data_IF_018889627357
#
_entry.id   IF_018889627357
#
_cell.length_a   1.000
_cell.length_b   1.000
_cell.length_c   1.000
_cell.angle_alpha   90.00
_cell.angle_beta   90.00
_cell.angle_gamma   90.00
#
_symmetry.space_group_name_H-M   'P 1'
#
loop_
_entity.id
_entity.type
_entity.pdbx_description
1 polymer ?
#
# COMPACT_ATOMS: atom_id res chain seq x y z
N UNK A 1 8.36 0.58 -8.11
CA UNK A 1 8.05 0.26 -6.98
C UNK A 1 8.74 0.81 -6.12
N UNK A 2 7.50 1.19 -4.51
CA UNK A 2 7.44 2.10 -3.79
C UNK A 2 7.93 1.27 -2.56
N UNK A 3 9.06 2.21 -1.95
CA UNK A 3 9.01 2.27 -0.41
C UNK A 3 7.97 2.93 0.61
N UNK A 4 7.90 2.22 1.97
CA UNK A 4 7.17 2.59 2.79
C UNK A 4 7.63 1.61 3.94
N UNK A 5 8.21 3.10 4.72
CA UNK A 5 8.75 2.79 6.35
C UNK A 5 7.35 2.91 6.69
N UNK A 6 7.49 1.75 8.05
CA UNK A 6 6.74 2.04 8.88
C UNK A 6 6.95 1.84 10.29
N UNK A 7 6.23 2.83 11.49
CA UNK A 7 6.75 3.27 11.95
C UNK A 7 5.54 2.66 13.84
N UNK A 8 5.20 1.67 14.14
CA UNK A 8 4.21 1.34 14.77
C UNK A 8 4.51 1.17 15.75
N UNK A 9 3.68 2.72 17.03
CA UNK A 9 3.98 2.92 17.93
C UNK A 9 2.64 3.03 18.97
N UNK A 10 1.28 2.68 18.00
CA UNK A 10 -0.14 2.78 18.40
C UNK A 10 -0.58 1.55 18.44
N UNK A 11 -1.98 1.26 19.63
CA UNK A 11 -3.02 -0.04 18.90
C UNK A 11 -3.69 0.25 17.63
N UNK A 12 -3.46 1.20 17.00
CA UNK A 12 -4.42 0.74 15.72
C UNK A 12 -3.05 1.23 14.24
N UNK A 13 -4.22 0.34 13.25
CA UNK A 13 -3.70 -0.30 12.35
C UNK A 13 -3.35 1.43 11.37
N UNK A 14 -2.02 1.23 11.12
CA UNK A 14 -0.83 2.37 9.66
C UNK A 14 -1.75 1.87 8.65
N UNK A 15 -1.97 2.55 7.67
CA UNK A 15 -2.01 2.19 6.09
C UNK A 15 -2.17 3.63 5.27
N UNK A 16 -1.47 2.97 4.10
CA UNK A 16 -1.13 3.42 3.14
C UNK A 16 -1.85 3.37 1.85
N UNK A 17 -2.89 4.51 1.19
CA UNK A 17 -3.64 4.01 0.41
C UNK A 17 -3.19 4.42 -1.13
N UNK A 18 -3.19 3.10 -1.94
CA UNK A 18 -3.13 3.36 -3.25
C UNK A 18 -4.29 3.48 -4.72
N UNK A 19 -4.26 4.06 -5.17
CA UNK A 19 -5.12 4.09 -6.11
C UNK A 19 -4.77 2.61 -7.32
N UNK A 20 -6.06 2.01 -7.22
CA UNK A 20 -6.28 0.72 -7.87
C UNK A 20 -6.33 0.74 -9.30
N UNK A 21 -7.06 1.83 -9.72
CA UNK A 21 -7.30 2.67 -11.28
C UNK A 21 -7.07 3.84 -12.00
N UNK A 22 -5.89 4.26 -10.49
CA UNK A 22 -5.40 5.70 -10.92
C UNK A 22 -3.99 5.90 -11.44
N UNK A 23 -3.92 5.75 -12.74
CA UNK A 23 -2.19 5.77 -13.24
C UNK A 23 -1.72 6.96 -13.23
N UNK A 24 -2.52 8.35 -13.07
CA UNK A 24 -1.50 9.76 -12.98
C UNK A 24 -1.08 9.64 -11.29
N UNK A 25 -1.67 9.43 -10.63
CA UNK A 25 -1.28 9.46 -8.92
C UNK A 25 -1.57 8.39 -8.60
N UNK A 26 -0.81 7.45 -8.60
CA UNK A 26 -1.06 6.06 -7.56
C UNK A 26 -0.97 6.33 -5.99
N UNK A 27 -0.26 7.30 -5.96
CA UNK A 27 -0.27 7.50 -4.46
C UNK A 27 -0.84 9.17 -3.96
N UNK A 28 -2.04 8.59 -3.48
CA UNK A 28 -3.27 9.66 -3.13
C UNK A 28 -2.23 10.13 -1.66
N UNK A 29 -2.51 11.70 -2.16
CA UNK A 29 -1.63 12.75 -1.11
C UNK A 29 -0.09 13.29 -0.58
N UNK A 30 0.58 12.45 -1.86
CA UNK A 30 2.13 12.76 -1.89
C UNK A 30 2.63 13.33 -3.47
N UNK A 31 1.90 12.64 -4.29
CA UNK A 31 2.48 13.03 -5.44
C UNK A 31 3.60 12.28 -6.15
N UNK A 32 2.85 11.00 -6.11
CA UNK A 32 4.01 9.33 -6.26
C UNK A 32 4.94 9.10 -7.90
N UNK A 33 5.17 8.23 -7.69
CA UNK A 33 6.22 7.82 -8.89
C UNK A 33 4.69 7.32 -9.84
N UNK A 34 5.04 8.02 -10.94
CA UNK A 34 4.04 7.46 -12.22
C UNK A 34 4.71 5.67 -12.33
N UNK A 35 3.22 5.03 -13.14
CA UNK A 35 3.82 3.99 -13.73
C UNK A 35 5.17 4.54 -14.88
N UNK A 36 5.97 3.10 -15.52
CA UNK A 36 6.88 3.38 -16.16
C UNK A 36 6.18 3.43 -17.85
N UNK A 37 6.74 4.53 -18.35
CA UNK A 37 6.16 4.84 -19.53
C UNK A 37 4.34 5.72 -19.77
N UNK A 38 4.48 6.07 -18.73
CA UNK A 38 2.79 6.59 -18.32
C UNK A 38 2.72 7.96 -19.24
N UNK A 39 3.58 8.97 -19.49
CA UNK A 39 3.72 10.28 -20.16
C UNK A 39 4.21 10.16 -21.79
N UNK A 40 5.23 8.77 -21.76
CA UNK A 40 4.99 7.76 -23.32
C UNK A 40 3.75 7.90 -24.12
N UNK A 41 3.02 7.08 -23.42
CA UNK A 41 1.87 6.78 -23.91
C UNK A 41 0.93 7.91 -23.60
N UNK A 42 0.61 8.93 -22.82
CA UNK A 42 -0.74 9.89 -22.78
C UNK A 42 0.25 10.79 -23.64
N UNK A 43 1.59 10.80 -24.46
CA UNK A 43 1.69 11.77 -25.63
C UNK A 43 0.93 11.75 -27.39
N UNK A 44 0.88 9.73 -26.65
CA UNK A 44 0.14 9.89 -27.75
C UNK A 44 -1.42 9.46 -27.55
N UNK A 45 -1.72 9.46 -26.43
CA UNK A 45 -3.34 9.34 -26.18
C UNK A 45 -3.77 10.51 -25.35
N UNK A 46 -5.17 9.95 -25.19
CA UNK A 46 -5.72 11.24 -24.20
C UNK A 46 -5.94 10.86 -22.84
N UNK A 47 -6.89 9.56 -23.14
CA UNK A 47 -7.37 9.41 -22.23
C UNK A 47 -6.93 7.45 -21.79
N UNK A 48 -6.68 7.39 -20.71
CA UNK A 48 -6.43 5.91 -20.06
C UNK A 48 -7.86 5.38 -19.26
N UNK A 49 -7.88 4.00 -19.47
CA UNK A 49 -9.03 3.43 -18.26
C UNK A 49 -7.91 2.10 -17.73
N UNK A 50 -8.15 1.36 -16.74
CA UNK A 50 -7.60 1.18 -15.91
C UNK A 50 -8.45 -0.57 -15.62
N UNK A 51 -8.57 -1.40 -16.34
CA UNK A 51 -9.68 -2.85 -16.71
C UNK A 51 -9.26 -3.65 -15.39
N UNK A 52 -8.25 -4.00 -14.64
CA UNK A 52 -7.38 -4.82 -13.48
C UNK A 52 -6.26 -4.09 -12.82
N UNK A 53 -5.82 -4.61 -11.43
CA UNK A 53 -4.71 -4.13 -11.07
C UNK A 53 -4.32 -5.36 -10.44
N UNK A 54 -2.40 -5.26 -10.45
CA UNK A 54 -1.80 -6.22 -9.40
C UNK A 54 -1.63 -5.46 -8.30
N UNK A 55 -0.96 -6.16 -7.14
CA UNK A 55 -0.25 -5.38 -6.21
C UNK A 55 0.26 -6.40 -5.38
N UNK A 56 1.85 -6.02 -5.23
CA UNK A 56 2.74 -7.52 -4.62
C UNK A 56 3.30 -6.40 -3.21
N UNK A 57 3.49 -6.74 -2.41
CA UNK A 57 4.16 -6.24 -1.18
C UNK A 57 5.35 -7.33 -0.97
N UNK A 58 6.48 -6.90 -0.65
CA UNK A 58 7.18 -7.62 0.16
C UNK A 58 7.60 -6.77 1.47
N UNK A 59 7.33 -7.37 2.46
CA UNK A 59 7.44 -6.64 3.67
C UNK A 59 8.57 -7.45 4.77
N UNK A 60 9.49 -7.01 5.76
CA UNK A 60 10.56 -7.33 6.32
C UNK A 60 10.50 -6.29 7.83
N UNK A 61 10.99 -6.77 8.96
CA UNK A 61 11.08 -5.64 10.29
C UNK A 61 12.55 -4.91 9.71
N UNK A 62 12.41 -3.92 10.39
CA UNK A 62 13.76 -2.96 10.26
C UNK A 62 14.67 -3.28 11.55
N UNK A 63 15.65 -3.96 11.38
CA UNK A 63 16.47 -4.21 12.49
C UNK A 63 16.05 -5.76 13.10
N UNK A 64 17.35 -6.03 14.17
CA UNK A 64 17.59 -7.21 15.14
C UNK A 64 16.20 -7.48 16.35
N UNK A 65 15.85 -8.49 16.62
CA UNK A 65 14.77 -8.87 17.64
C UNK A 65 15.21 -8.19 18.79
N UNK A 66 15.12 -7.17 19.57
CA UNK A 66 14.46 -6.27 19.74
C UNK A 66 13.45 -5.08 19.92
N UNK A 67 12.93 -4.75 21.08
CA UNK A 67 12.43 -3.39 20.91
C UNK A 67 13.29 -2.02 21.13
N UNK A 68 13.24 -1.01 20.00
CA UNK A 68 13.74 -0.07 19.78
C UNK A 68 12.96 0.88 20.73
N UNK A 69 14.05 1.84 21.27
CA UNK A 69 13.49 2.61 22.32
C UNK A 69 13.11 4.35 21.57
N UNK A 70 12.51 4.97 22.01
CA UNK A 70 11.14 5.93 21.16
C UNK A 70 12.66 7.11 20.52
N UNK A 71 13.79 7.08 20.79
CA UNK A 71 14.69 8.29 20.52
C UNK A 71 15.46 7.79 19.20
N UNK A 72 15.63 6.64 18.38
CA UNK A 72 16.21 6.45 17.46
C UNK A 72 15.89 6.78 15.90
N UNK A 73 15.89 8.27 15.24
CA UNK A 73 15.90 8.35 13.90
C UNK A 73 16.41 7.73 12.75
N UNK A 74 17.30 6.56 13.28
CA UNK A 74 18.18 6.12 12.43
C UNK A 74 18.32 4.42 12.70
N UNK A 75 18.14 4.13 11.85
CA UNK A 75 18.06 2.38 11.74
C UNK A 75 18.92 1.61 12.79
N UNK A 76 18.84 0.87 13.10
CA UNK A 76 19.59 0.27 14.66
C UNK A 76 20.65 -0.69 13.85
N UNK A 77 21.63 -0.80 13.95
CA UNK A 77 22.65 -1.49 12.89
C UNK A 77 22.94 -2.31 14.16
N UNK A 78 23.13 -2.19 15.16
CA UNK A 78 24.03 -2.52 16.48
C UNK A 78 22.56 -4.02 17.41
N UNK A 79 23.09 -4.83 17.06
CA UNK A 79 22.40 -6.35 18.22
C UNK A 79 23.03 -5.84 19.37
N UNK A 80 22.16 -4.85 20.22
CA UNK A 80 22.24 -4.98 22.06
C UNK A 80 21.04 -5.71 22.59
N UNK A 81 21.70 -6.97 23.14
CA UNK A 81 20.94 -7.88 24.08
C UNK A 81 20.78 -6.75 25.40
N UNK A 82 19.49 -5.98 25.40
CA UNK A 82 19.14 -4.96 26.81
C UNK A 82 18.21 -5.47 27.42
N UNK A 83 18.23 -5.78 28.38
CA UNK A 83 17.60 -6.58 29.65
C UNK A 83 16.70 -5.57 30.01
N UNK A 84 15.36 -5.22 29.72
CA UNK A 84 14.45 -4.32 30.31
C UNK A 84 14.69 -4.57 31.87
N UNK A 85 14.78 -3.15 32.33
CA UNK A 85 14.42 -3.57 34.14
C UNK A 85 13.32 -3.06 34.09
N UNK A 86 12.21 -2.42 33.61
CA UNK A 86 10.83 -2.51 33.59
C UNK A 86 9.87 -3.26 33.27
N UNK A 87 8.81 -3.86 33.47
CA UNK A 87 7.86 -5.15 33.48
C UNK A 87 7.11 -4.57 32.37
N UNK A 88 7.27 -3.20 31.65
CA UNK A 88 6.83 -3.02 30.00
C UNK A 88 7.05 -2.50 28.93
N UNK A 89 8.08 -2.79 28.61
CA UNK A 89 8.95 -3.46 27.16
C UNK A 89 8.42 -4.47 26.34
N UNK A 90 7.17 -4.39 25.53
CA UNK A 90 7.41 -5.69 24.62
C UNK A 90 8.14 -5.57 23.84
N UNK A 91 8.87 -7.08 24.15
CA UNK A 91 9.60 -7.74 23.51
C UNK A 91 9.14 -7.89 21.79
N UNK A 92 9.96 -7.26 20.81
CA UNK A 92 10.12 -7.71 19.52
C UNK A 92 8.64 -8.41 19.19
N UNK A 93 7.72 -7.69 18.98
CA UNK A 93 6.20 -7.50 19.45
C UNK A 93 5.99 -7.93 17.31
N UNK A 94 4.73 -9.57 17.12
CA UNK A 94 4.40 -9.48 16.02
C UNK A 94 3.58 -8.44 15.79
N UNK A 95 3.85 -8.51 14.24
CA UNK A 95 2.42 -6.96 13.51
C UNK A 95 2.58 -8.22 12.13
N UNK A 96 0.62 -7.55 12.41
CA UNK A 96 0.29 -7.74 11.13
C UNK A 96 0.42 -7.06 10.39
N UNK A 97 0.61 -7.62 8.95
CA UNK A 97 0.62 -6.76 7.82
C UNK A 97 -0.66 -7.31 6.81
N UNK A 98 -1.17 -6.49 5.96
CA UNK A 98 -2.46 -6.86 5.07
C UNK A 98 -2.67 -6.06 3.58
N UNK A 99 -3.09 -6.66 3.15
CA UNK A 99 -4.13 -5.82 1.78
C UNK A 99 -4.71 -5.82 1.67
N UNK A 100 -5.98 -4.32 1.94
CA UNK A 100 -7.40 -3.95 1.82
C UNK A 100 -7.63 -3.30 -0.34
N UNK A 101 -9.02 -4.26 0.03
CA UNK A 101 -9.14 -3.54 -1.47
C UNK A 101 -10.80 -2.88 -1.24
N UNK A 102 -10.87 -1.67 -1.40
CA UNK A 102 -12.42 -1.09 -1.11
C UNK A 102 -12.62 0.45 -2.69
N UNK A 103 -13.52 0.54 -2.29
CA UNK A 103 -14.12 1.98 -2.93
C UNK A 103 -13.92 3.22 -2.19
N UNK A 104 -13.31 2.96 -0.63
CA UNK A 104 -13.06 3.97 -0.02
C UNK A 104 -11.79 3.92 0.74
N UNK A 105 -10.69 4.78 1.04
CA UNK A 105 -9.32 4.72 2.22
C UNK A 105 -9.92 4.01 3.50
N UNK A 106 -9.12 2.67 3.64
CA UNK A 106 -9.09 1.88 4.99
C UNK A 106 -9.09 3.05 6.23
N UNK A 107 -10.21 3.14 7.34
CA UNK A 107 -10.19 3.41 8.49
C UNK A 107 -9.02 3.21 9.35
N UNK A 108 -8.39 3.55 10.01
CA UNK A 108 -7.80 3.17 11.33
C UNK A 108 -8.80 2.20 12.41
N UNK A 109 -7.55 1.58 12.73
CA UNK A 109 -8.66 0.55 13.96
C UNK A 109 -7.69 -0.66 14.51
N UNK A 110 -8.41 -1.25 15.24
CA UNK A 110 -7.30 -2.33 15.90
C UNK A 110 -7.50 -3.76 14.75
N UNK A 111 -6.13 -3.79 15.08
CA UNK A 111 -5.84 -5.16 13.63
C UNK A 111 -6.68 -6.31 13.84
N UNK A 112 -7.62 -6.61 14.93
CA UNK A 112 -8.73 -8.16 14.75
C UNK A 112 -9.94 -7.35 13.19
N UNK A 113 -10.61 -5.64 14.04
CA UNK A 113 -11.26 -5.11 12.94
C UNK A 113 -11.00 -5.50 11.68
N UNK A 114 -9.30 -5.04 11.28
CA UNK A 114 -9.11 -4.87 9.71
C UNK A 114 -8.81 -6.31 9.39
N UNK A 115 -8.86 -7.15 10.26
CA UNK A 115 -8.78 -9.22 9.61
C UNK A 115 -9.94 -9.58 9.44
N UNK A 116 -10.94 -8.56 10.07
CA UNK A 116 -12.30 -9.43 9.87
C UNK A 116 -13.32 -8.32 8.50
N UNK A 117 -12.51 -7.21 7.45
CA UNK A 117 -12.98 -7.10 7.00
C UNK A 117 -12.88 -7.56 5.48
N UNK A 118 -14.00 -7.32 4.90
CA UNK A 118 -13.96 -8.27 3.58
C UNK A 118 -12.73 -7.86 2.56
N UNK A 119 -12.70 -8.67 2.17
CA UNK A 119 -11.34 -8.07 0.56
C UNK A 119 -10.33 -8.04 0.81
N UNK A 120 -9.69 -8.51 2.24
CA UNK A 120 -8.38 -7.92 2.71
C UNK A 120 -7.70 -9.73 3.07
N UNK A 121 -6.57 -9.53 2.61
CA UNK A 121 -5.55 -10.76 2.95
C UNK A 121 -4.72 -10.25 4.07
N UNK A 122 -4.36 -10.96 4.67
CA UNK A 122 -3.55 -10.65 6.09
C UNK A 122 -2.39 -11.52 6.17
N UNK A 123 -1.53 -11.76 6.70
CA UNK A 123 0.01 -12.34 7.66
C UNK A 123 0.54 -12.06 8.77
N UNK A 124 1.01 -12.74 9.34
CA UNK A 124 1.47 -12.43 10.65
C UNK A 124 3.43 -12.39 10.23
N UNK A 125 4.28 -11.22 10.35
CA UNK A 125 5.56 -11.27 10.80
C UNK A 125 6.05 -10.81 11.55
N UNK A 126 7.02 -11.51 12.12
CA UNK A 126 7.61 -11.55 13.67
C UNK A 126 9.16 -11.24 13.09
N UNK A 127 10.30 -10.69 14.24
CA UNK A 127 11.27 -9.70 13.99
C UNK A 127 12.29 -11.01 13.97
N UNK A 128 12.04 -12.21 13.92
CA UNK A 128 12.97 -13.50 13.71
C UNK A 128 12.27 -14.18 12.65
N UNK A 129 11.14 -14.06 11.60
CA UNK A 129 10.71 -14.32 10.35
C UNK A 129 11.78 -13.88 8.81
N UNK A 130 11.89 -14.25 8.25
CA UNK A 130 12.40 -13.96 6.61
C UNK A 130 11.08 -13.03 6.42
N UNK A 131 11.66 -12.05 5.80
CA UNK A 131 10.58 -11.41 4.67
C UNK A 131 9.84 -12.01 3.81
N UNK A 132 8.49 -11.40 4.25
CA UNK A 132 7.30 -12.18 3.47
C UNK A 132 6.77 -11.20 2.46
N UNK A 133 6.34 -11.79 0.99
CA UNK A 133 5.71 -11.34 0.46
C UNK A 133 3.80 -12.15 0.00
N UNK A 134 3.51 -10.89 0.25
CA UNK A 134 2.24 -10.67 -0.39
C UNK A 134 1.70 -10.28 -1.18
N UNK A 135 0.59 -10.87 -2.36
CA UNK A 135 0.33 -10.43 -3.86
C UNK A 135 -1.34 -10.58 -3.89
N UNK A 136 -2.32 -9.43 -4.24
CA UNK A 136 -3.40 -9.78 -4.72
C UNK A 136 -3.38 -9.00 -6.21
N UNK A 137 -4.86 -9.52 -6.52
CA UNK A 137 -5.23 -9.10 -7.76
C UNK A 137 -6.86 -8.39 -8.14
N UNK A 138 -7.39 -7.29 -8.49
CA UNK A 138 -8.52 -7.24 -8.31
C UNK A 138 -8.93 -6.53 -10.02
N UNK A 139 -10.16 -6.77 -10.13
CA UNK A 139 -10.37 -6.69 -11.60
C UNK A 139 -11.58 -5.26 -10.88
N UNK A 140 -11.36 -4.09 -11.57
CA UNK A 140 -12.01 -2.77 -11.17
C UNK A 140 -13.76 -2.81 -11.78
N UNK A 141 -13.90 -3.32 -12.67
CA UNK A 141 -15.16 -3.71 -12.86
C UNK A 141 -16.04 -4.72 -11.48
N UNK A 142 -15.19 -4.83 -10.84
CA UNK A 142 -15.87 -5.85 -9.77
C UNK A 142 -16.28 -5.19 -8.72
N UNK A 143 -15.99 -4.09 -8.53
CA UNK A 143 -16.52 -3.08 -7.51
C UNK A 143 -17.13 -2.20 -7.79
N UNK A 144 -17.66 -1.99 -9.05
CA UNK A 144 -18.89 -0.88 -10.11
C UNK A 144 -19.88 -1.64 -10.38
N UNK A 145 -19.92 -2.79 -10.16
CA UNK A 145 -20.93 -3.72 -10.65
C UNK A 145 -21.01 -3.14 -11.88
N UNK A 146 -20.51 -2.99 -13.36
CA UNK A 146 -20.41 -2.47 -14.56
C UNK A 146 -19.07 -3.27 -15.43
N UNK A 147 -20.06 -4.04 -16.49
CA UNK A 147 -18.86 -4.49 -17.52
C UNK A 147 -18.46 -3.65 -18.31
N UNK A 148 -18.57 -3.10 -18.69
CA UNK A 148 -17.71 -2.04 -19.70
C UNK A 148 -17.41 -0.49 -18.66
N UNK A 149 -16.33 -0.39 -18.89
CA UNK A 149 -15.94 0.94 -18.50
C UNK A 149 -14.61 1.84 -19.56
N UNK A 150 -14.23 0.98 -20.17
CA UNK A 150 -13.76 1.77 -21.06
C UNK A 150 -14.47 3.17 -22.42
N UNK A 151 -14.44 3.97 -22.09
CA UNK A 151 -15.26 5.41 -22.54
C UNK A 151 -16.01 5.92 -21.63
N UNK A 152 -16.39 4.83 -20.49
CA UNK A 152 -17.37 5.55 -19.68
C UNK A 152 -17.22 6.74 -18.80
N UNK A 153 -17.56 7.92 -18.47
CA UNK A 153 -17.43 9.28 -17.77
C UNK A 153 -17.72 8.55 -16.06
N UNK A 154 -16.70 8.72 -16.07
CA UNK A 154 -15.68 8.50 -13.96
C UNK A 154 -14.62 7.52 -14.13
N UNK A 155 -14.88 6.71 -14.94
CA UNK A 155 -13.46 5.32 -14.85
C UNK A 155 -12.96 6.06 -15.68
N UNK A 156 -12.37 6.87 -16.65
CA UNK A 156 -11.53 7.21 -17.09
C UNK A 156 -10.37 8.32 -16.58
N UNK A 157 -9.05 8.30 -16.91
CA UNK A 157 -8.23 9.14 -16.04
C UNK A 157 -7.57 9.79 -17.65
N UNK A 158 -6.96 10.83 -17.43
CA UNK A 158 -5.96 11.65 -18.22
C UNK A 158 -5.04 12.03 -17.85
N UNK A 159 -4.27 13.06 -18.38
CA UNK A 159 -2.61 13.35 -18.50
C UNK A 159 -2.56 14.38 -17.09
N UNK A 160 -3.81 14.62 -16.60
CA UNK A 160 -3.85 16.07 -15.72
C UNK A 160 -4.63 15.31 -14.81
N UNK A 161 -5.40 13.90 -14.69
CA UNK A 161 -6.06 13.56 -13.23
C UNK A 161 -6.59 12.02 -13.48
N UNK A 162 -6.46 11.61 -12.24
CA UNK A 162 -6.94 10.42 -12.47
C UNK A 162 -8.45 10.08 -12.56
N UNK A 163 -8.90 8.75 -12.43
CA UNK A 163 -10.19 8.67 -12.67
C UNK A 163 -11.42 9.56 -11.29
N UNK A 164 -12.38 9.33 -11.48
CA UNK A 164 -13.55 10.36 -10.35
C UNK A 164 -14.13 9.26 -9.58
N UNK A 165 -14.47 7.92 -10.37
CA UNK A 165 -14.47 6.98 -9.67
C UNK A 165 -13.46 6.14 -8.80
N UNK A 166 -13.08 6.04 -7.78
CA UNK A 166 -11.89 5.28 -7.49
C UNK A 166 -12.07 4.08 -6.74
N UNK A 167 -11.17 3.42 -6.73
CA UNK A 167 -10.54 1.81 -6.05
C UNK A 167 -9.38 1.70 -5.95
N UNK A 168 -9.06 1.65 -4.46
CA UNK A 168 -8.37 1.77 -3.27
C UNK A 168 -7.20 0.48 -3.33
N UNK A 169 -6.06 -0.01 -3.39
CA UNK A 169 -5.50 -0.57 -2.60
C UNK A 169 -5.16 -0.45 -1.72
N UNK A 170 -5.11 -0.54 0.08
CA UNK A 170 -4.61 -0.03 1.15
C UNK A 170 -3.88 -1.06 2.06
N UNK A 171 -2.58 -0.73 2.00
CA UNK A 171 -1.47 -2.00 2.21
C UNK A 171 -1.14 -1.35 4.18
N UNK A 172 -1.61 -2.12 4.86
CA UNK A 172 -1.74 -2.27 6.26
C UNK A 172 -1.11 -2.71 6.98
N UNK A 173 -0.92 -2.11 8.17
CA UNK A 173 -0.10 -2.46 9.36
C UNK A 173 -0.50 -2.98 10.55
N UNK A 174 -0.42 -3.49 11.70
CA UNK A 174 -1.28 -3.21 13.04
C UNK A 174 -0.06 -4.26 14.10
N UNK A 175 0.11 -3.52 15.47
CA UNK A 175 0.54 -4.81 15.91
C UNK A 175 -0.47 -5.75 16.56
N UNK A 176 -0.09 -7.37 16.82
CA UNK A 176 -0.92 -8.49 16.88
C UNK A 176 -0.84 -8.32 18.94
N UNK A 177 -0.33 -7.98 19.11
CA UNK A 177 0.01 -8.01 20.51
C UNK A 177 -0.97 -6.53 21.63
N UNK A 178 -1.48 -5.70 21.14
CA UNK A 178 -2.70 -4.97 21.82
C UNK A 178 -1.29 -3.94 22.29
N UNK A 179 -0.22 -4.24 22.77
CA UNK A 179 0.77 -3.52 23.94
C UNK A 179 0.82 -1.85 22.49
N UNK A 180 0.79 -0.57 23.66
CA UNK A 180 1.38 0.05 22.88
C UNK A 180 2.68 0.77 23.91
N UNK A 181 3.71 0.01 24.10
CA UNK A 181 4.85 0.24 24.24
C UNK A 181 6.22 0.36 23.73
N UNK A 182 6.78 0.78 23.29
CA UNK A 182 7.92 0.52 22.25
C UNK A 182 7.52 0.99 20.88
N UNK A 183 8.57 0.78 19.69
CA UNK A 183 7.89 0.75 18.57
C UNK A 183 8.60 -0.43 17.52
N UNK A 184 7.86 -0.81 16.21
CA UNK A 184 8.07 -1.67 15.90
C UNK A 184 7.93 -1.24 13.94
N UNK A 185 9.66 -1.16 13.53
CA UNK A 185 9.79 -0.71 12.70
C UNK A 185 9.49 -1.83 11.43
N UNK A 186 9.06 -1.23 10.37
CA UNK A 186 9.00 -2.41 8.88
C UNK A 186 9.24 -1.43 8.27
N UNK A 187 10.05 -2.25 6.79
CA UNK A 187 10.06 -1.79 5.67
C UNK A 187 9.36 -2.74 4.76
N UNK A 188 8.36 -2.07 4.10
CA UNK A 188 7.67 -2.67 2.93
C UNK A 188 7.85 -2.05 1.14
N UNK A 189 8.16 -2.84 0.64
CA UNK A 189 8.27 -2.43 -0.62
C UNK A 189 6.80 -3.11 -1.74
N UNK A 190 6.49 -2.36 -2.27
CA UNK A 190 5.42 -2.07 -3.39
C UNK A 190 5.58 -1.71 -4.65
N UNK A 191 4.92 -2.75 -5.09
CA UNK A 191 4.54 -3.03 -6.87
C UNK A 191 3.20 -3.13 -7.23
N UNK A 192 2.94 -2.11 -8.21
CA UNK A 192 1.54 -2.18 -8.52
C UNK A 192 1.59 -2.13 -9.85
N UNK A 193 0.59 -3.53 -10.78
CA UNK A 193 1.19 -3.22 -12.34
C UNK A 193 -0.73 -3.51 -12.74
N UNK A 194 -0.64 -2.59 -13.76
CA UNK A 194 -1.74 -1.86 -14.07
C UNK A 194 -1.94 -2.69 -15.32
N UNK A 195 -3.07 -2.86 -15.77
CA UNK A 195 -4.24 -3.53 -17.29
C UNK A 195 -5.22 -2.45 -17.41
N UNK A 196 -4.27 -1.58 -18.52
CA UNK A 196 -5.15 -0.29 -18.86
C UNK A 196 -4.92 -0.57 -20.55
N UNK A 197 -6.03 0.14 -20.80
CA UNK A 197 -6.09 0.81 -22.32
C UNK A 197 -6.16 2.23 -22.19
N UNK A 198 -5.55 2.52 -23.53
CA UNK A 198 -5.46 4.22 -23.91
C UNK A 198 -6.05 4.45 -24.72
N UNK A 199 -6.61 5.53 -25.42
CA UNK A 199 -8.19 5.65 -26.13
C UNK A 199 -7.84 6.99 -26.40
N UNK A 200 -8.74 7.57 -27.28
CA UNK A 200 -8.46 8.67 -27.91
C UNK A 200 -6.89 9.08 -28.33
N UNK A 201 -6.59 8.65 -29.28
CA UNK A 201 -5.17 8.75 -30.29
C UNK A 201 -5.17 10.17 -30.66
N UNK A 202 -4.14 11.52 -30.10
CA UNK A 202 -3.33 12.66 -30.76
C UNK A 202 -3.55 12.52 -31.89
N UNK A 203 -3.62 13.29 -32.44
CA UNK A 203 -3.43 13.69 -34.24
C UNK A 203 -2.08 14.06 -33.51
N UNK A 204 -0.87 13.22 -34.84
CA UNK A 204 0.70 13.65 -35.00
C UNK A 204 0.11 14.95 -35.64
N UNK A 205 1.01 15.99 -34.83
CA UNK A 205 1.14 17.04 -35.59
C UNK A 205 1.70 16.94 -36.82
N UNK A 206 1.59 16.88 -38.03
CA UNK A 206 2.83 16.94 -38.87
C UNK A 206 3.74 17.88 -38.85
N UNK A 207 4.63 17.01 -39.18
CA UNK A 207 6.13 17.87 -39.37
C UNK A 207 6.55 18.23 -40.05
#
# INVERSE_FOLDING_TARGET
MEKIDIDLGGTDSEHTAFLANGMYDPRVALGGLQPRGFDEFMKTYTTFTVLSSSLSMNVMYEGYTAPTLESSTTGEMLKAIRQSTTSEDAAASPVVCGIHKGLAVMTAGAAEVQMEKDRTLWRVISPVSDAITMSSKLAVSDFYGKGKLVGATGYTGTDSADPTEKVYWDVWFARASGHTQGKCKLKAYVTIQYNCIFTEPRTLGAS
#
